data_IF_824178382856
#
_entry.id   IF_824178382856
#
_cell.length_a   1.000
_cell.length_b   1.000
_cell.length_c   1.000
_cell.angle_alpha   90.00
_cell.angle_beta   90.00
_cell.angle_gamma   90.00
#
_symmetry.space_group_name_H-M   'P 1'
#
loop_
_entity.id
_entity.type
_entity.pdbx_description
1 polymer ?
#
# COMPACT_ATOMS: atom_id res chain seq x y z
N UNK A 1 -17.93 2.87 -42.13
CA UNK A 1 -17.23 2.07 -41.42
C UNK A 1 -15.88 2.90 -40.45
N UNK A 2 -15.48 3.99 -40.97
CA UNK A 2 -14.58 4.83 -40.33
C UNK A 2 -15.06 5.45 -38.88
N UNK A 3 -16.69 5.85 -38.97
CA UNK A 3 -17.54 6.69 -37.68
C UNK A 3 -17.91 5.33 -36.93
N UNK A 4 -17.57 3.99 -37.10
CA UNK A 4 -17.24 2.98 -35.68
C UNK A 4 -16.29 2.71 -35.47
N UNK A 5 -14.96 3.09 -35.71
CA UNK A 5 -13.67 2.82 -34.93
C UNK A 5 -13.42 3.81 -34.75
N UNK A 6 -14.44 4.83 -34.14
CA UNK A 6 -14.07 5.89 -33.06
C UNK A 6 -14.76 5.89 -32.01
N UNK A 7 -15.53 4.89 -31.55
CA UNK A 7 -15.79 4.58 -30.53
C UNK A 7 -15.29 3.87 -29.31
N UNK A 8 -14.76 2.40 -30.18
CA UNK A 8 -13.98 1.72 -29.74
C UNK A 8 -12.54 2.30 -28.82
N UNK A 9 -12.05 3.80 -28.68
CA UNK A 9 -11.01 3.90 -28.24
C UNK A 9 -10.97 4.63 -26.93
N UNK A 10 -12.19 4.80 -26.57
CA UNK A 10 -12.84 5.39 -25.49
C UNK A 10 -13.03 4.82 -23.77
N UNK A 11 -12.81 3.23 -24.30
CA UNK A 11 -12.89 2.75 -22.90
C UNK A 11 -11.55 2.27 -22.58
N UNK A 12 -10.18 2.33 -22.74
CA UNK A 12 -8.91 2.14 -22.62
C UNK A 12 -8.24 2.79 -21.97
N UNK A 13 -9.13 3.82 -21.17
CA UNK A 13 -8.76 4.70 -20.59
C UNK A 13 -9.07 4.43 -18.66
N UNK A 14 -9.52 3.12 -18.67
CA UNK A 14 -9.68 2.92 -16.70
C UNK A 14 -8.30 3.65 -16.56
N UNK A 15 -8.18 3.79 -14.88
CA UNK A 15 -7.38 3.92 -14.13
C UNK A 15 -6.46 2.91 -13.94
N UNK A 16 -5.38 2.38 -14.67
CA UNK A 16 -4.31 1.54 -14.12
C UNK A 16 -3.38 2.49 -12.88
N UNK A 17 -3.47 3.66 -12.90
CA UNK A 17 -2.80 4.36 -12.06
C UNK A 17 -3.04 4.16 -10.92
N UNK A 18 -4.14 3.79 -10.23
CA UNK A 18 -4.19 3.29 -8.69
C UNK A 18 -3.54 2.93 -7.96
N UNK A 19 -2.84 1.25 -8.52
CA UNK A 19 -1.84 0.75 -7.98
C UNK A 19 -0.52 1.40 -7.82
N UNK A 20 0.39 2.04 -8.34
CA UNK A 20 1.49 2.51 -8.51
C UNK A 20 1.99 3.27 -7.00
N UNK A 21 0.66 3.43 -6.06
CA UNK A 21 1.34 4.03 -5.04
C UNK A 21 0.61 3.64 -3.70
N UNK A 22 0.24 2.07 -4.13
CA UNK A 22 -0.71 1.25 -2.44
C UNK A 22 0.59 1.67 -1.09
N UNK A 23 2.04 0.70 -1.92
CA UNK A 23 2.27 0.28 -0.76
C UNK A 23 3.48 2.10 -0.33
N UNK A 24 3.43 2.35 -0.52
CA UNK A 24 4.13 3.99 0.15
C UNK A 24 2.61 4.74 0.64
N UNK A 25 1.18 4.91 -0.10
CA UNK A 25 0.34 5.09 1.15
C UNK A 25 -0.25 4.35 2.21
N UNK A 26 0.28 3.04 2.40
CA UNK A 26 0.26 2.19 3.46
C UNK A 26 1.09 2.87 4.75
N UNK A 27 2.29 2.54 3.88
CA UNK A 27 4.05 2.81 4.47
C UNK A 27 3.18 4.06 5.51
N UNK A 28 2.59 5.25 4.50
CA UNK A 28 2.90 6.36 5.60
C UNK A 28 1.46 6.54 6.09
N UNK A 29 1.05 6.35 5.82
CA UNK A 29 -0.30 5.66 7.00
C UNK A 29 0.26 5.52 8.15
N UNK A 30 0.96 4.09 7.97
CA UNK A 30 1.93 3.49 9.62
C UNK A 30 2.92 4.36 10.29
N UNK A 31 3.45 5.31 9.05
CA UNK A 31 4.68 6.48 10.14
C UNK A 31 3.39 7.77 11.14
N UNK A 32 2.39 8.04 9.87
CA UNK A 32 1.78 8.78 10.79
C UNK A 32 0.99 8.32 12.01
N UNK A 33 0.33 7.12 12.26
CA UNK A 33 -0.07 6.33 13.26
C UNK A 33 0.65 6.19 14.49
N UNK A 34 1.99 6.07 14.52
CA UNK A 34 2.90 5.01 15.30
C UNK A 34 2.92 6.39 16.51
N UNK A 35 3.63 7.86 16.20
CA UNK A 35 3.27 8.79 17.26
C UNK A 35 2.30 8.57 18.22
N UNK A 36 0.69 8.45 17.59
CA UNK A 36 -0.54 8.36 18.39
C UNK A 36 -0.90 7.35 18.73
N UNK A 37 -0.14 6.30 18.54
CA UNK A 37 -0.89 4.79 18.89
C UNK A 37 -0.81 4.12 19.95
N UNK A 38 -1.60 4.03 21.25
CA UNK A 38 -1.66 3.68 22.10
C UNK A 38 -1.74 2.04 22.03
N UNK A 39 -0.55 1.44 21.53
CA UNK A 39 -0.25 0.28 21.95
C UNK A 39 0.66 -0.59 23.33
N UNK A 40 0.80 -1.83 23.60
CA UNK A 40 1.70 -2.41 24.23
C UNK A 40 3.06 -1.88 23.52
N UNK A 41 4.26 -2.30 24.31
CA UNK A 41 6.02 -2.21 23.78
C UNK A 41 5.88 -3.28 23.12
N UNK A 42 5.32 -3.84 22.79
CA UNK A 42 5.77 -5.74 22.32
C UNK A 42 5.07 -4.84 20.62
N UNK A 43 3.75 -4.92 20.98
CA UNK A 43 3.14 -4.44 19.23
C UNK A 43 3.75 -3.24 18.70
N UNK A 44 3.92 -2.18 19.06
CA UNK A 44 4.60 -0.93 18.57
C UNK A 44 5.79 -2.08 17.91
N UNK A 45 7.05 -2.25 19.37
CA UNK A 45 8.01 -3.04 18.22
C UNK A 45 7.98 -4.03 16.92
N UNK A 46 6.62 -4.40 17.00
CA UNK A 46 6.05 -5.41 15.88
C UNK A 46 5.63 -4.38 14.78
N UNK A 47 4.83 -3.32 15.08
CA UNK A 47 4.81 -3.01 13.89
C UNK A 47 5.61 -1.86 13.26
N UNK A 48 6.89 -1.67 14.17
CA UNK A 48 7.80 -1.46 13.22
C UNK A 48 8.53 -1.82 12.75
N UNK A 49 8.71 -2.78 13.00
CA UNK A 49 9.17 -4.33 12.82
C UNK A 49 8.62 -4.41 11.32
N UNK A 50 7.59 -4.70 10.88
CA UNK A 50 6.59 -4.91 10.15
C UNK A 50 6.62 -3.60 9.13
N UNK A 51 6.37 -2.77 9.09
CA UNK A 51 7.13 -0.80 8.51
C UNK A 51 8.22 -1.21 7.62
N UNK A 52 9.24 -1.07 8.43
CA UNK A 52 10.32 -1.64 7.56
C UNK A 52 10.87 -3.09 6.98
N UNK A 53 10.12 -3.97 7.12
CA UNK A 53 10.09 -5.34 6.37
C UNK A 53 9.29 -5.18 4.93
N UNK A 54 8.35 -4.31 4.76
CA UNK A 54 7.32 -3.64 4.47
C UNK A 54 7.67 -3.04 3.47
N UNK A 55 8.82 -2.11 3.07
CA UNK A 55 9.69 -1.36 2.84
C UNK A 55 10.26 -1.91 1.82
N UNK A 56 11.24 -2.83 2.62
CA UNK A 56 12.50 -3.46 2.06
C UNK A 56 11.74 -4.44 0.90
N UNK A 57 10.91 -5.02 0.97
CA UNK A 57 10.36 -5.62 0.46
C UNK A 57 9.69 -4.97 -1.52
N UNK A 58 8.61 -3.63 -0.94
CA UNK A 58 9.02 -2.81 -1.64
C UNK A 58 9.95 -2.56 -2.96
N UNK A 59 11.06 -2.39 -1.97
CA UNK A 59 12.13 -1.95 -3.04
C UNK A 59 13.09 -3.11 -3.70
N UNK A 60 12.76 -4.38 -3.32
CA UNK A 60 13.12 -5.49 -4.02
C UNK A 60 12.16 -5.18 -5.10
N UNK A 61 10.81 -4.86 -5.27
CA UNK A 61 10.02 -5.10 -6.18
C UNK A 61 8.73 -6.20 -5.83
N UNK A 62 9.02 -6.48 -4.73
CA UNK A 62 7.85 -7.73 -4.16
C UNK A 62 6.62 -6.76 -3.44
N UNK A 63 5.68 -6.51 -4.70
CA UNK A 63 4.66 -5.66 -3.94
C UNK A 63 3.45 -6.42 -3.07
N UNK A 64 3.33 -7.17 -3.67
CA UNK A 64 2.54 -8.48 -3.11
C UNK A 64 2.67 -8.55 -1.72
N UNK A 65 4.14 -9.37 -0.93
CA UNK A 65 4.16 -9.55 0.03
C UNK A 65 4.75 -7.79 1.04
N UNK A 66 4.86 -7.12 0.19
CA UNK A 66 4.98 -5.59 0.80
C UNK A 66 3.79 -5.32 1.39
N UNK A 67 2.22 -5.34 0.92
CA UNK A 67 1.27 -4.91 1.15
C UNK A 67 0.67 -6.11 2.37
N UNK A 68 0.78 -7.43 2.13
CA UNK A 68 0.59 -8.30 3.19
C UNK A 68 1.51 -8.17 4.32
N UNK A 69 2.77 -7.54 4.44
CA UNK A 69 3.34 -7.33 5.66
C UNK A 69 2.73 -5.72 6.41
N UNK A 70 2.77 -4.84 5.47
CA UNK A 70 2.24 -3.48 6.04
C UNK A 70 1.04 -3.52 6.19
N UNK A 71 0.07 -4.68 5.77
CA UNK A 71 -1.27 -4.85 6.09
C UNK A 71 -1.51 -5.28 7.51
N UNK A 72 -0.87 -6.70 8.21
CA UNK A 72 -0.51 -6.57 9.04
C UNK A 72 0.09 -5.42 10.65
N UNK A 73 0.76 -4.49 10.07
CA UNK A 73 1.23 -3.96 11.35
C UNK A 73 -0.21 -2.62 10.94
N UNK A 74 -0.99 -2.28 9.83
CA UNK A 74 -1.89 -1.95 10.04
C UNK A 74 -2.86 -2.08 10.90
N UNK A 75 -3.07 -3.19 10.63
CA UNK A 75 -4.14 -4.14 11.40
C UNK A 75 -3.50 -4.16 12.93
N UNK A 76 -2.63 -4.18 14.04
CA UNK A 76 -1.99 -3.72 15.00
C UNK A 76 -2.54 -2.44 15.54
N UNK A 77 -2.45 -1.86 14.14
CA UNK A 77 -3.00 0.18 14.71
C UNK A 77 -3.87 0.26 14.42
N UNK A 78 -4.94 -0.57 14.16
CA UNK A 78 -6.20 -0.25 13.80
C UNK A 78 -6.75 0.38 12.62
N UNK A 79 -5.82 0.81 11.38
CA UNK A 79 -6.17 1.54 10.31
C UNK A 79 -6.24 0.70 9.23
#
# INVERSE_FOLDING_TARGET
>A
MITRISIALFLALAPATAFANQCPTMMAAIDAAIPTASLSEADMAKVTALRKQGEDQHKAGDHAASEATLGQAKKLLGI
#
